data_IF_014503783514
#
_entry.id   IF_014503783514
#
_cell.length_a   1.000
_cell.length_b   1.000
_cell.length_c   1.000
_cell.angle_alpha   90.00
_cell.angle_beta   90.00
_cell.angle_gamma   90.00
#
_symmetry.space_group_name_H-M   'P 1'
#
loop_
_entity.id
_entity.type
_entity.pdbx_description
1 polymer ?
#
# COMPACT_ATOMS: atom_id res chain seq x y z
N UNK A 1 -8.60 12.78 2.10
CA UNK A 1 -9.26 11.89 1.33
C UNK A 1 -8.50 11.05 0.75
N UNK A 2 -8.97 9.43 1.46
CA UNK A 2 -7.86 8.53 1.24
C UNK A 2 -8.44 7.34 0.07
N UNK A 3 -7.45 6.95 -0.81
CA UNK A 3 -7.70 5.66 -1.35
C UNK A 3 -7.12 4.87 -1.07
N UNK A 4 -7.45 3.79 -0.79
CA UNK A 4 -7.37 2.24 -0.31
C UNK A 4 -7.91 0.58 -1.23
N UNK A 5 -7.03 0.40 -1.56
CA UNK A 5 -6.95 -1.27 -2.28
C UNK A 5 -6.23 -2.12 -1.12
N UNK A 6 -6.92 -3.32 -1.02
CA UNK A 6 -6.43 -4.46 -0.27
C UNK A 6 -6.92 -5.70 -1.61
N UNK A 7 -5.49 -6.29 -1.48
CA UNK A 7 -5.85 -7.68 -1.98
C UNK A 7 -4.97 -8.52 -1.83
N UNK A 8 -5.58 -9.51 -1.25
CA UNK A 8 -5.44 -10.80 -0.24
C UNK A 8 -5.87 -10.42 0.69
N UNK A 9 -5.84 -11.82 1.82
CA UNK A 9 -6.51 -11.65 3.27
C UNK A 9 -5.24 -11.00 4.17
N UNK A 10 -3.44 -10.74 3.85
CA UNK A 10 -2.74 -10.31 4.12
C UNK A 10 -2.29 -9.16 4.16
N UNK A 11 -3.39 -8.66 2.96
CA UNK A 11 -3.80 -7.20 2.92
C UNK A 11 -4.66 -6.71 3.39
N UNK A 12 -5.35 -7.13 4.43
CA UNK A 12 -6.66 -7.39 5.09
C UNK A 12 -8.25 -7.01 4.35
N UNK A 13 -8.17 -7.97 2.95
CA UNK A 13 -8.95 -7.90 2.19
C UNK A 13 -9.96 -8.85 2.98
N UNK A 14 -10.93 -8.69 3.44
CA UNK A 14 -12.00 -9.36 3.70
C UNK A 14 -12.83 -10.00 2.97
N UNK A 15 -13.45 -9.24 1.48
CA UNK A 15 -14.49 -9.47 0.64
C UNK A 15 -13.80 -9.99 -0.72
N UNK A 16 -13.45 -11.07 -1.30
CA UNK A 16 -13.17 -11.39 -2.46
C UNK A 16 -13.53 -11.07 -3.36
N UNK A 17 -13.89 -9.83 -3.74
CA UNK A 17 -14.23 -9.05 -4.87
C UNK A 17 -12.91 -7.99 -5.34
N UNK A 18 -13.09 -7.32 -6.21
CA UNK A 18 -12.01 -6.17 -6.71
C UNK A 18 -13.00 -5.46 -5.99
N UNK A 19 -12.50 -4.42 -5.19
CA UNK A 19 -13.25 -3.09 -4.30
C UNK A 19 -12.15 -2.19 -3.84
N UNK A 20 -12.26 -0.62 -4.32
CA UNK A 20 -11.87 0.48 -3.69
C UNK A 20 -12.66 1.00 -2.54
N UNK A 21 -11.53 1.23 -1.58
CA UNK A 21 -12.15 2.20 -0.32
C UNK A 21 -12.26 3.63 -0.72
N UNK A 22 -12.86 4.50 -0.33
CA UNK A 22 -12.50 6.00 -0.56
C UNK A 22 -13.09 6.53 0.62
N UNK A 23 -12.03 6.73 1.18
CA UNK A 23 -12.30 7.15 2.60
C UNK A 23 -12.08 9.05 3.05
N UNK A 24 -13.41 9.48 3.09
CA UNK A 24 -13.38 10.99 3.67
C UNK A 24 -12.64 11.12 4.84
N UNK A 25 -11.59 11.92 4.84
CA UNK A 25 -11.28 12.18 5.91
C UNK A 25 -11.44 14.11 6.56
N UNK A 26 -10.77 13.81 7.69
CA UNK A 26 -11.95 15.57 8.12
C UNK A 26 -10.23 15.86 8.60
N UNK A 27 -9.94 17.40 8.94
CA UNK A 27 -8.46 17.51 9.48
C UNK A 27 -8.26 17.66 11.02
N UNK A 28 -7.13 16.82 11.18
CA UNK A 28 -7.01 16.80 12.42
C UNK A 28 -7.85 15.36 12.93
N UNK A 29 -8.43 14.73 12.35
CA UNK A 29 -9.03 13.46 12.80
C UNK A 29 -8.40 12.24 13.57
N UNK A 30 -6.62 12.60 13.28
CA UNK A 30 -6.11 11.87 14.18
C UNK A 30 -5.30 10.42 13.66
N UNK A 31 -6.17 9.97 12.19
CA UNK A 31 -5.84 8.64 11.59
C UNK A 31 -4.45 9.13 10.97
N UNK A 32 -3.47 8.02 11.42
CA UNK A 32 -1.98 8.18 10.77
C UNK A 32 -2.01 6.48 10.38
N UNK A 33 -2.79 6.44 8.84
CA UNK A 33 -2.62 4.79 8.47
C UNK A 33 -1.55 4.36 7.59
N UNK A 34 -0.35 5.37 7.86
CA UNK A 34 1.09 4.40 7.00
C UNK A 34 1.60 3.78 8.34
N UNK A 35 1.78 3.13 7.24
CA UNK A 35 2.49 1.74 7.62
C UNK A 35 4.24 1.92 7.79
N UNK A 36 4.58 1.93 9.41
CA UNK A 36 5.63 1.76 9.88
C UNK A 36 7.01 1.08 9.13
N UNK A 37 7.19 1.27 8.03
CA UNK A 37 7.96 0.27 7.31
C UNK A 37 9.63 0.17 8.04
N UNK A 38 10.57 -0.72 8.45
CA UNK A 38 12.18 -0.88 8.94
C UNK A 38 13.20 -0.62 7.38
N UNK A 39 12.57 -0.53 6.19
CA UNK A 39 13.28 -0.46 5.12
C UNK A 39 13.71 -1.85 4.51
N UNK A 40 14.66 -1.89 3.45
CA UNK A 40 15.48 -3.63 2.88
C UNK A 40 16.63 -3.24 2.98
N UNK A 41 16.84 -4.79 2.97
CA UNK A 41 18.32 -4.72 3.27
C UNK A 41 19.09 -5.01 2.13
N UNK A 42 17.94 -4.82 0.84
CA UNK A 42 18.78 -4.80 -0.78
C UNK A 42 19.01 -3.26 -1.30
N UNK A 43 20.25 -3.24 -1.78
CA UNK A 43 20.33 -1.93 -2.84
C UNK A 43 19.39 -1.49 -3.40
N UNK A 44 19.22 -0.37 -3.80
CA UNK A 44 17.90 -0.20 -4.20
C UNK A 44 17.90 0.51 -6.16
N UNK A 45 19.05 0.67 -6.53
CA UNK A 45 19.49 0.31 -7.77
C UNK A 45 19.76 -1.50 -8.27
N UNK A 46 19.68 -2.29 -7.25
CA UNK A 46 20.10 -3.66 -7.29
C UNK A 46 18.10 -4.19 -7.58
N UNK A 47 17.62 -3.24 -6.45
CA UNK A 47 15.99 -3.72 -6.51
C UNK A 47 15.35 -3.05 -7.86
N UNK A 48 15.37 -2.11 -8.07
CA UNK A 48 15.08 -1.46 -9.24
C UNK A 48 15.33 -1.97 -10.83
N UNK A 49 16.43 -2.48 -10.98
CA UNK A 49 16.79 -3.53 -12.05
C UNK A 49 15.74 -4.64 -12.13
N UNK A 50 15.86 -5.77 -10.92
CA UNK A 50 14.88 -6.56 -10.80
C UNK A 50 13.50 -6.01 -11.31
N UNK A 51 13.16 -4.86 -10.79
CA UNK A 51 11.20 -5.09 -10.52
C UNK A 51 11.23 -4.06 -12.34
N UNK A 52 12.05 -3.59 -12.69
CA UNK A 52 11.83 -2.46 -14.25
C UNK A 52 11.34 -4.10 -15.05
N UNK A 53 10.09 -4.10 -15.62
CA UNK A 53 9.72 -4.36 -16.64
C UNK A 53 10.14 -4.27 -18.05
N UNK A 54 11.46 -4.78 -18.66
CA UNK A 54 11.76 -5.58 -20.02
C UNK A 54 11.02 -4.77 -21.34
N UNK A 55 10.84 -3.95 -22.07
CA UNK A 55 10.37 -3.65 -23.16
C UNK A 55 9.80 -5.13 -24.40
#
# INVERSE_FOLDING_TARGET
>A
MDLLNANGVAADQSVSHFHIHLIPRKNNDGIDAWPNFIGTKEDIDILYKKLRIEE
#
